data_IF_160386579366
#
_entry.id   IF_160386579366
#
_cell.length_a   1.000
_cell.length_b   1.000
_cell.length_c   1.000
_cell.angle_alpha   90.00
_cell.angle_beta   90.00
_cell.angle_gamma   90.00
#
_symmetry.space_group_name_H-M   'P 1'
#
loop_
_entity.id
_entity.type
_entity.pdbx_description
1 polymer ?
#
# COMPACT_ATOMS: atom_id res chain seq x y z
N UNK A 1 16.90 -2.51 -21.41
CA UNK A 1 15.45 -2.79 -20.55
C UNK A 1 14.83 -4.27 -20.57
N UNK A 2 14.05 -4.31 -19.69
CA UNK A 2 13.78 -5.78 -19.14
C UNK A 2 12.30 -5.83 -19.48
N UNK A 3 11.45 -6.69 -19.75
CA UNK A 3 9.90 -7.00 -19.82
C UNK A 3 9.69 -8.47 -18.55
N UNK A 4 8.90 -7.63 -17.85
CA UNK A 4 8.87 -8.80 -16.76
C UNK A 4 7.25 -8.84 -15.99
N UNK A 5 7.04 -10.07 -15.77
CA UNK A 5 6.18 -10.52 -15.20
C UNK A 5 5.51 -10.01 -14.05
N UNK A 6 4.01 -9.53 -14.14
CA UNK A 6 3.39 -9.49 -12.76
C UNK A 6 3.57 -10.37 -11.67
N UNK A 7 3.61 -9.89 -10.05
CA UNK A 7 3.97 -10.90 -8.93
C UNK A 7 2.65 -10.68 -8.27
N UNK A 8 2.83 -11.89 -7.93
CA UNK A 8 1.64 -12.64 -6.43
C UNK A 8 2.08 -11.50 -5.44
N UNK A 9 0.50 -10.63 -5.22
CA UNK A 9 0.94 -9.96 -4.07
C UNK A 9 0.74 -10.34 -2.69
N UNK A 10 1.83 -9.93 -1.96
CA UNK A 10 2.07 -10.21 -0.43
C UNK A 10 0.83 -9.69 0.89
N UNK A 11 0.74 -10.19 1.44
CA UNK A 11 0.09 -9.47 2.71
C UNK A 11 1.25 -9.45 4.17
N UNK A 12 1.38 -8.39 4.08
CA UNK A 12 2.09 -7.54 5.01
C UNK A 12 1.62 -7.06 6.88
N UNK A 13 2.39 -8.64 7.50
CA UNK A 13 1.29 -8.07 8.86
C UNK A 13 1.95 -7.25 9.91
N UNK A 14 1.28 -6.66 10.65
CA UNK A 14 1.61 -5.74 11.40
C UNK A 14 2.28 -6.13 12.74
N UNK A 15 3.04 -6.44 13.60
CA UNK A 15 3.35 -6.96 14.98
C UNK A 15 2.00 -5.94 15.95
N UNK A 16 1.66 -6.30 16.94
CA UNK A 16 0.65 -5.81 17.28
C UNK A 16 1.11 -4.55 18.91
N UNK A 17 2.08 -4.57 18.56
CA UNK A 17 2.91 -3.83 19.43
C UNK A 17 2.93 -1.69 18.82
N UNK A 18 3.34 -1.09 19.85
CA UNK A 18 3.54 0.34 19.06
C UNK A 18 5.00 0.71 18.24
N UNK A 19 5.87 -0.30 18.64
CA UNK A 19 7.14 -0.22 17.97
C UNK A 19 7.12 -1.32 16.48
N UNK A 20 6.12 -2.51 16.76
CA UNK A 20 6.04 -2.61 15.29
C UNK A 20 5.00 -2.15 14.47
N UNK A 21 4.24 -1.54 14.82
CA UNK A 21 3.06 -0.24 13.91
C UNK A 21 3.96 0.54 13.85
N UNK A 22 5.30 1.05 14.19
CA UNK A 22 6.42 2.00 13.77
C UNK A 22 6.93 0.99 12.32
N UNK A 23 7.29 -0.09 13.07
CA UNK A 23 7.93 -0.96 11.85
C UNK A 23 7.27 -0.65 10.74
N UNK A 24 6.09 -1.23 11.02
CA UNK A 24 4.98 -1.24 9.82
C UNK A 24 5.04 -0.19 8.58
N UNK A 25 4.34 0.69 9.15
CA UNK A 25 4.52 2.27 8.65
C UNK A 25 5.73 2.99 8.07
N UNK A 26 7.50 2.34 8.59
CA UNK A 26 8.45 2.84 8.36
C UNK A 26 8.43 1.94 7.19
N UNK A 27 8.29 0.26 6.82
CA UNK A 27 8.23 -0.34 5.73
C UNK A 27 7.25 -0.30 4.17
N UNK A 28 6.24 0.50 4.98
CA UNK A 28 5.26 0.95 3.72
C UNK A 28 5.50 2.36 2.93
N UNK A 29 6.19 3.01 3.95
CA UNK A 29 6.77 4.57 3.36
C UNK A 29 7.61 4.31 2.50
N UNK A 30 9.02 3.28 3.40
CA UNK A 30 10.04 3.09 2.65
C UNK A 30 10.03 2.76 1.18
N UNK A 31 8.72 2.39 0.79
CA UNK A 31 8.84 1.42 -0.74
C UNK A 31 8.89 2.77 -1.89
N UNK A 32 8.00 3.77 -1.56
CA UNK A 32 7.88 5.24 -1.99
C UNK A 32 9.09 6.27 -2.55
N UNK A 33 10.13 5.47 -1.80
CA UNK A 33 12.11 5.99 -1.64
C UNK A 33 12.40 5.36 -2.34
N UNK A 34 12.48 3.70 -2.62
CA UNK A 34 13.16 3.04 -2.66
C UNK A 34 14.47 3.02 -1.88
N UNK A 35 13.94 2.58 -0.20
CA UNK A 35 15.05 3.11 0.73
C UNK A 35 14.71 1.61 1.37
N UNK A 36 15.70 1.38 2.18
CA UNK A 36 15.35 0.48 3.42
C UNK A 36 14.88 0.84 4.37
N UNK A 37 13.68 0.09 5.11
CA UNK A 37 12.50 0.44 6.20
C UNK A 37 13.67 0.46 7.63
N UNK A 38 13.16 1.32 8.16
CA UNK A 38 13.52 1.75 9.24
C UNK A 38 13.57 0.36 10.57
N UNK A 39 14.06 0.10 11.64
CA UNK A 39 13.43 -0.53 12.61
C UNK A 39 13.91 0.27 14.09
N UNK A 40 13.21 -0.85 14.84
CA UNK A 40 12.90 -0.29 16.97
C UNK A 40 13.46 1.18 17.02
N UNK A 41 13.82 1.39 17.68
CA UNK A 41 13.85 3.40 18.04
C UNK A 41 14.11 3.77 16.60
N UNK A 42 14.59 3.56 15.41
CA UNK A 42 14.71 4.37 14.61
C UNK A 42 13.35 4.09 13.61
N UNK A 43 12.70 3.53 13.91
CA UNK A 43 11.28 3.54 13.17
C UNK A 43 10.67 4.24 13.94
N UNK A 44 10.75 4.71 15.34
CA UNK A 44 9.76 5.41 16.45
C UNK A 44 9.98 6.62 15.88
N UNK A 45 11.64 7.34 16.38
CA UNK A 45 11.25 8.15 15.22
C UNK A 45 11.68 8.71 13.95
N UNK A 46 11.39 7.95 12.86
CA UNK A 46 11.11 8.22 11.86
C UNK A 46 9.53 8.59 11.84
N UNK A 47 8.22 7.75 12.59
CA UNK A 47 7.23 8.05 12.40
C UNK A 47 6.63 9.29 13.48
N UNK A 48 7.52 9.37 14.56
CA UNK A 48 7.19 10.59 15.39
C UNK A 48 7.82 11.64 14.52
N UNK A 49 8.57 11.94 13.29
CA UNK A 49 9.01 13.09 12.59
C UNK A 49 7.67 13.23 11.33
N UNK A 50 7.31 11.76 10.92
CA UNK A 50 6.78 12.08 9.83
C UNK A 50 4.84 12.93 10.62
N UNK A 51 4.58 12.53 11.27
CA UNK A 51 3.71 13.32 12.28
C UNK A 51 4.08 14.55 12.30
N UNK A 52 4.95 15.19 13.18
CA UNK A 52 5.55 16.21 13.33
C UNK A 52 5.34 17.05 11.97
N UNK A 53 5.96 16.67 10.79
CA UNK A 53 6.01 17.51 9.54
C UNK A 53 4.58 17.34 8.95
N UNK A 54 3.68 16.94 9.16
CA UNK A 54 1.94 16.97 8.57
C UNK A 54 1.77 15.47 7.59
N UNK A 55 3.01 14.88 7.63
CA UNK A 55 3.19 13.52 6.61
C UNK A 55 2.15 12.25 6.56
N UNK A 56 0.72 12.52 6.91
CA UNK A 56 -0.03 11.91 7.36
C UNK A 56 0.12 10.83 6.70
N UNK A 57 -0.30 10.82 5.27
CA UNK A 57 -0.92 9.84 4.21
C UNK A 57 0.32 7.85 4.98
N UNK A 58 1.36 7.78 4.90
CA UNK A 58 1.94 6.88 5.83
C UNK A 58 1.53 6.25 6.77
N UNK A 59 1.17 7.48 8.14
CA UNK A 59 0.60 7.11 9.12
C UNK A 59 -0.81 6.47 9.31
N UNK A 60 -1.30 6.47 7.33
CA UNK A 60 -2.56 5.81 7.53
C UNK A 60 -2.49 4.40 7.72
N UNK A 61 -1.16 3.59 7.45
CA UNK A 61 -0.78 1.95 7.14
C UNK A 61 -0.95 1.43 8.99
N UNK A 62 -0.39 2.69 9.91
CA UNK A 62 -0.22 2.23 11.26
C UNK A 62 -1.82 2.07 11.72
N UNK A 63 -2.05 0.46 12.50
CA UNK A 63 -3.20 0.10 13.09
C UNK A 63 -3.38 0.14 14.36
N UNK A 64 -4.04 1.07 15.43
CA UNK A 64 -4.18 0.92 16.55
C UNK A 64 -5.32 0.49 16.96
N UNK A 65 -5.71 -0.46 17.94
CA UNK A 65 -6.24 -1.43 18.53
C UNK A 65 -6.82 -0.77 20.19
N UNK A 66 -8.46 -0.46 20.35
CA UNK A 66 -8.43 -0.21 21.59
C UNK A 66 -9.84 -0.67 22.11
N UNK A 67 -9.82 -0.61 23.44
CA UNK A 67 -11.19 -1.01 23.98
C UNK A 67 -11.54 0.57 24.55
N UNK A 68 -12.77 0.61 23.57
CA UNK A 68 -13.78 1.89 24.32
C UNK A 68 -14.79 2.00 25.26
N UNK A 69 -14.10 2.42 26.39
CA UNK A 69 -15.47 2.55 27.50
C UNK A 69 -16.78 3.62 27.15
N UNK A 70 -18.01 3.61 27.99
CA UNK A 70 -19.31 4.12 27.46
C UNK A 70 -18.81 5.46 26.95
N UNK A 71 -17.64 6.56 28.14
CA UNK A 71 -17.88 7.88 28.26
C UNK A 71 -17.13 8.19 27.01
N UNK A 72 -16.12 7.02 26.27
CA UNK A 72 -15.23 7.81 24.78
C UNK A 72 -16.39 7.21 23.72
N UNK A 73 -17.12 6.51 24.14
CA UNK A 73 -17.87 5.89 22.59
C UNK A 73 -18.34 6.98 21.85
N UNK A 74 -18.63 8.12 22.27
CA UNK A 74 -19.63 9.18 21.46
C UNK A 74 -18.63 10.16 20.84
N UNK A 75 -17.46 10.47 21.64
CA UNK A 75 -15.97 11.09 20.69
C UNK A 75 -14.75 9.76 19.76
N UNK A 76 -15.07 8.92 19.89
CA UNK A 76 -14.78 7.87 18.49
C UNK A 76 -15.91 7.48 17.67
N UNK A 77 -17.30 8.22 18.40
CA UNK A 77 -18.30 7.67 16.82
C UNK A 77 -17.84 8.18 15.72
N UNK A 78 -17.32 9.81 16.18
CA UNK A 78 -16.52 11.05 14.71
C UNK A 78 -15.57 10.00 14.13
N UNK A 79 -14.53 9.83 14.84
CA UNK A 79 -13.43 8.54 14.17
C UNK A 79 -14.23 7.72 13.37
N UNK A 80 -14.79 7.14 13.60
CA UNK A 80 -15.85 6.07 13.05
C UNK A 80 -16.30 6.75 11.83
N UNK A 81 -17.33 7.19 12.32
CA UNK A 81 -18.45 7.96 11.13
C UNK A 81 -17.46 8.40 9.86
N UNK A 82 -16.44 8.52 9.73
CA UNK A 82 -15.37 8.96 8.39
C UNK A 82 -15.20 7.60 7.54
N UNK A 83 -15.48 6.50 7.79
CA UNK A 83 -15.53 5.30 6.87
C UNK A 83 -14.57 4.61 7.24
N UNK A 84 -13.40 4.33 6.15
CA UNK A 84 -12.69 3.39 6.10
C UNK A 84 -11.20 3.32 6.93
N UNK A 85 -11.32 4.50 7.75
CA UNK A 85 -10.13 4.68 8.75
C UNK A 85 -10.16 4.33 9.75
N UNK A 86 -11.66 3.79 10.36
CA UNK A 86 -12.06 3.43 11.89
C UNK A 86 -13.04 2.06 11.24
N UNK A 87 -13.06 0.87 12.60
CA UNK A 87 -13.90 0.08 12.49
C UNK A 87 -13.87 -0.57 13.69
N UNK A 88 -15.50 -1.37 14.31
CA UNK A 88 -15.62 -1.63 15.41
C UNK A 88 -16.81 -3.12 16.17
N UNK A 89 -16.63 -3.31 16.74
CA UNK A 89 -16.87 -4.30 17.34
C UNK A 89 -18.18 -3.73 18.77
N UNK A 90 -19.26 -4.03 18.78
CA UNK A 90 -20.02 -3.73 20.22
C UNK A 90 -20.19 -5.43 21.14
N UNK A 91 -19.45 -5.85 21.75
CA UNK A 91 -19.87 -7.37 22.76
C UNK A 91 -19.55 -6.25 24.20
N UNK A 92 -20.59 -7.07 24.97
CA UNK A 92 -20.77 -7.32 26.49
C UNK A 92 -20.80 -6.12 27.21
N UNK A 93 -21.17 -4.95 26.10
CA UNK A 93 -21.05 -3.60 26.25
C UNK A 93 -19.39 -2.57 26.26
N UNK A 94 -18.70 -3.44 25.60
CA UNK A 94 -17.24 -2.68 25.14
C UNK A 94 -17.36 -2.81 23.64
N UNK A 95 -16.76 -1.59 23.78
CA UNK A 95 -16.49 -1.03 21.97
C UNK A 95 -14.92 -1.81 21.89
N UNK A 96 -14.94 -2.56 20.87
CA UNK A 96 -13.43 -3.30 20.41
C UNK A 96 -12.88 -2.21 18.92
N UNK A 97 -12.37 -1.51 19.09
CA UNK A 97 -12.06 -0.30 17.87
C UNK A 97 -10.54 -0.50 17.42
N UNK A 98 -10.27 -0.82 16.10
CA UNK A 98 -9.20 -0.28 15.27
C UNK A 98 -9.48 0.80 14.12
N UNK A 99 -8.49 1.85 14.74
CA UNK A 99 -8.05 2.86 14.20
C UNK A 99 -7.00 3.08 13.51
N UNK A 100 -7.00 3.95 12.16
CA UNK A 100 -5.22 4.42 11.64
C UNK A 100 -5.14 5.19 12.50
N UNK A 101 -3.40 5.42 12.96
CA UNK A 101 -2.55 6.41 13.62
C UNK A 101 -2.95 7.92 13.08
N UNK A 102 -3.10 7.56 11.66
CA UNK A 102 -3.39 9.28 11.65
C UNK A 102 -4.93 9.61 11.44
N UNK A 103 -5.98 9.15 11.89
CA UNK A 103 -7.12 9.35 11.89
C UNK A 103 -7.31 10.02 13.87
N UNK A 104 -6.54 8.99 14.94
CA UNK A 104 -5.68 9.67 16.00
C UNK A 104 -5.55 10.95 16.17
N UNK A 105 -4.24 11.23 15.86
CA UNK A 105 -3.45 12.76 15.71
C UNK A 105 -4.23 13.56 15.06
N UNK A 106 -5.03 13.26 14.05
CA UNK A 106 -5.82 14.42 13.38
C UNK A 106 -7.32 14.66 14.59
N UNK A 107 -7.67 13.79 15.30
CA UNK A 107 -8.16 13.79 16.15
C UNK A 107 -7.71 14.75 17.33
N UNK A 108 -6.12 14.91 17.87
CA UNK A 108 -5.90 15.45 18.85
C UNK A 108 -4.91 14.82 19.52
N UNK A 109 -5.20 13.11 19.66
CA UNK A 109 -4.15 12.35 20.19
C UNK A 109 -3.16 12.25 20.44
N UNK A 110 -1.82 12.54 21.15
CA UNK A 110 -0.36 12.57 21.44
C UNK A 110 -0.09 11.23 20.82
N UNK A 111 1.21 11.31 20.35
CA UNK A 111 2.03 9.72 20.07
C UNK A 111 1.96 8.85 21.42
N UNK A 112 2.55 9.82 22.30
CA UNK A 112 2.44 9.03 23.71
C UNK A 112 1.54 8.77 24.22
N UNK A 113 0.45 9.18 24.20
CA UNK A 113 -0.97 8.44 24.35
C UNK A 113 -1.39 7.43 23.82
N UNK A 114 -1.14 6.98 22.46
CA UNK A 114 -0.81 6.01 21.38
C UNK A 114 -0.03 4.79 21.96
N UNK A 115 1.03 5.13 22.46
CA UNK A 115 2.05 4.42 23.00
C UNK A 115 1.02 3.55 24.08
N UNK A 116 0.91 4.35 25.15
CA UNK A 116 0.44 3.83 26.36
C UNK A 116 -0.84 3.03 26.09
N UNK A 117 -1.61 3.12 25.36
CA UNK A 117 -2.72 1.95 24.73
C UNK A 117 -2.43 1.51 24.18
N UNK A 118 -1.34 1.58 23.30
CA UNK A 118 -1.01 -0.16 22.63
C UNK A 118 0.27 -1.35 23.41
N UNK A 119 0.82 -0.35 24.74
CA UNK A 119 1.47 -0.85 25.66
C UNK A 119 0.48 -1.57 26.41
N UNK A 120 -0.51 -1.29 26.79
CA UNK A 120 -1.76 -2.45 27.89
C UNK A 120 -2.31 -2.75 26.82
N UNK A 121 -2.64 -3.33 25.50
CA UNK A 121 -3.27 -4.19 24.83
C UNK A 121 -2.64 -5.50 24.85
N UNK A 122 -3.93 -6.39 25.51
CA UNK A 122 -4.11 -7.68 25.84
C UNK A 122 -4.80 -8.33 24.31
N UNK A 123 -3.91 -8.90 23.54
CA UNK A 123 -4.91 -9.50 22.28
C UNK A 123 -6.17 -9.92 22.36
N UNK A 124 -6.95 -9.57 21.38
CA UNK A 124 -8.96 -10.16 21.51
C UNK A 124 -8.75 -10.22 20.09
N UNK A 125 -10.00 -11.18 19.40
CA UNK A 125 -9.72 -11.45 18.19
C UNK A 125 -11.00 -11.20 17.76
N UNK A 126 -11.33 -10.36 18.71
CA UNK A 126 -12.88 -9.41 18.44
C UNK A 126 -12.32 -7.66 17.58
N UNK A 127 -10.77 -7.33 17.69
CA UNK A 127 -10.56 -6.16 17.05
C UNK A 127 -10.97 -6.28 15.40
N UNK A 128 -11.42 -5.52 14.67
CA UNK A 128 -11.77 -5.62 13.24
C UNK A 128 -9.78 -5.83 13.05
N UNK A 129 -9.59 -6.87 11.81
CA UNK A 129 -8.86 -6.62 11.17
C UNK A 129 -8.38 -5.54 10.12
N UNK A 130 -7.37 -4.64 9.83
CA UNK A 130 -6.46 -4.34 8.84
C UNK A 130 -6.08 -4.88 8.15
N UNK A 131 -5.92 -5.31 6.94
CA UNK A 131 -5.08 -5.91 5.63
C UNK A 131 -4.12 -5.22 5.06
N UNK A 132 -2.59 -5.16 4.95
CA UNK A 132 -2.26 -4.75 4.36
C UNK A 132 -1.57 -5.35 3.06
N UNK A 133 -1.85 -4.74 1.97
CA UNK A 133 -0.99 -6.01 0.30
C UNK A 133 -0.14 -5.21 0.11
N UNK A 134 0.90 -6.21 -0.37
CA UNK A 134 2.28 -5.53 -0.94
C UNK A 134 1.97 -5.67 -2.72
N UNK A 135 2.28 -5.32 -3.51
CA UNK A 135 2.24 -5.76 -4.94
C UNK A 135 3.40 -5.07 -5.51
N UNK A 136 4.78 -6.38 -5.67
CA UNK A 136 6.02 -5.64 -5.49
C UNK A 136 6.38 -5.94 -7.11
N UNK A 137 5.44 -6.03 -7.92
CA UNK A 137 5.60 -6.07 -9.56
C UNK A 137 3.98 -5.60 -10.19
N UNK A 138 3.62 -4.79 -10.06
CA UNK A 138 2.44 -4.46 -11.14
C UNK A 138 2.99 -3.15 -12.04
N UNK A 139 2.25 -2.62 -13.67
CA UNK A 139 2.27 -1.54 -13.99
C UNK A 139 1.81 -0.60 -13.81
N UNK A 140 2.26 0.47 -14.03
CA UNK A 140 2.21 1.97 -13.46
C UNK A 140 0.52 1.78 -14.04
N UNK A 141 0.24 2.05 -15.61
CA UNK A 141 -1.49 2.21 -15.43
C UNK A 141 -2.52 1.23 -14.43
N UNK A 142 -2.20 -0.47 -14.06
CA UNK A 142 -2.69 -1.11 -13.48
C UNK A 142 -3.00 -0.47 -12.02
N UNK A 143 -1.43 0.04 -10.98
CA UNK A 143 -1.43 0.86 -10.09
C UNK A 143 -2.66 2.19 -9.97
N UNK A 144 -2.26 2.55 -10.81
CA UNK A 144 -3.50 4.13 -11.02
C UNK A 144 -4.95 3.54 -11.22
N UNK A 145 -5.16 2.58 -12.01
CA UNK A 145 -6.70 1.95 -11.89
C UNK A 145 -6.93 1.47 -10.43
N UNK A 146 -6.12 0.70 -9.83
CA UNK A 146 -6.15 0.15 -8.17
C UNK A 146 -6.47 1.22 -7.23
N UNK A 147 -5.71 2.38 -7.63
CA UNK A 147 -5.52 3.15 -6.35
C UNK A 147 -6.60 4.41 -6.34
N UNK A 148 -7.65 4.11 -7.67
CA UNK A 148 -8.76 5.04 -7.31
C UNK A 148 -10.19 4.29 -5.79
N UNK A 149 -9.39 3.64 -5.37
CA UNK A 149 -10.11 2.75 -4.43
C UNK A 149 -10.03 3.85 -3.25
N UNK A 150 -10.37 4.72 -2.79
CA UNK A 150 -10.36 5.54 -1.67
C UNK A 150 -10.34 5.29 -0.55
N UNK A 151 -10.92 3.94 -0.29
CA UNK A 151 -11.32 2.96 0.98
C UNK A 151 -10.45 2.32 1.46
N UNK A 152 -9.32 2.84 0.24
CA UNK A 152 -7.72 1.71 0.68
C UNK A 152 -7.07 2.97 0.73
N UNK A 153 -6.27 3.25 1.84
CA UNK A 153 -5.20 3.46 2.37
C UNK A 153 -4.11 2.84 0.70
N UNK A 154 -3.03 4.33 0.42
CA UNK A 154 -2.46 3.97 -0.27
C UNK A 154 -1.57 4.39 -0.74
N UNK A 155 0.49 3.63 -1.00
CA UNK A 155 1.35 3.87 -0.77
C UNK A 155 1.75 3.46 -1.87
N UNK A 156 2.63 4.13 -3.23
CA UNK A 156 3.00 3.49 -4.27
C UNK A 156 4.87 4.06 -4.32
N UNK A 157 5.40 3.79 -5.21
CA UNK A 157 6.90 3.67 -5.51
C UNK A 157 7.19 4.65 -6.63
N UNK A 158 7.84 6.10 -6.60
CA UNK A 158 7.84 7.31 -7.18
C UNK A 158 9.03 6.99 -7.89
N UNK A 159 7.65 7.28 -9.19
CA UNK A 159 8.77 7.34 -10.30
C UNK A 159 9.87 8.64 -10.51
N UNK A 160 9.46 9.54 -9.60
CA UNK A 160 11.25 10.05 -9.37
C UNK A 160 12.19 9.50 -8.86
N UNK A 161 12.68 8.57 -8.51
CA UNK A 161 13.30 7.84 -8.13
C UNK A 161 14.00 6.67 -8.70
N UNK A 162 13.46 6.02 -10.12
CA UNK A 162 13.72 5.25 -10.78
C UNK A 162 14.95 5.40 -11.09
N UNK A 163 15.19 4.19 -10.17
CA UNK A 163 16.76 3.59 -10.49
C UNK A 163 16.36 1.74 -10.93
N UNK A 164 17.16 1.48 -12.00
CA UNK A 164 17.10 0.23 -12.08
C UNK A 164 18.11 -0.56 -10.63
N UNK A 165 17.59 -1.39 -10.05
CA UNK A 165 17.98 -2.16 -9.20
C UNK A 165 19.79 -2.84 -9.85
N UNK A 166 19.87 -2.97 -11.15
CA UNK A 166 20.80 -3.71 -11.94
C UNK A 166 21.13 -2.39 -12.98
N UNK A 167 22.08 -1.93 -12.93
CA UNK A 167 23.12 -1.13 -13.93
C UNK A 167 22.16 -0.36 -15.04
N UNK A 168 20.96 -0.05 -14.62
CA UNK A 168 20.23 0.99 -15.73
C UNK A 168 19.43 0.69 -16.34
N UNK A 169 19.06 -0.28 -16.67
CA UNK A 169 17.40 -0.87 -17.34
C UNK A 169 16.58 -0.50 -16.74
N UNK A 170 15.92 -0.04 -17.33
CA UNK A 170 14.49 0.11 -17.45
C UNK A 170 13.37 -1.25 -17.37
N UNK A 171 12.41 -1.71 -16.31
CA UNK A 171 11.63 -2.89 -16.31
C UNK A 171 10.45 -2.33 -16.46
N UNK A 172 9.74 -3.33 -17.50
CA UNK A 172 8.42 -2.73 -18.29
C UNK A 172 7.01 -4.07 -17.59
N UNK A 173 6.30 -3.92 -17.23
CA UNK A 173 5.37 -5.18 -17.08
C UNK A 173 5.12 -5.92 -18.31
N UNK A 174 4.54 -6.71 -18.67
CA UNK A 174 4.14 -7.41 -20.35
C UNK A 174 2.73 -7.20 -19.79
N UNK A 175 1.94 -7.11 -21.04
CA UNK A 175 0.61 -6.58 -20.98
C UNK A 175 -0.43 -8.15 -21.34
N UNK A 176 -1.23 -7.91 -20.83
CA UNK A 176 -2.15 -9.76 -21.13
C UNK A 176 -2.33 -10.13 -22.30
N UNK A 177 -2.15 -9.01 -23.32
CA UNK A 177 -1.85 -9.17 -24.89
C UNK A 177 -0.82 -9.83 -25.56
N UNK A 178 0.29 -9.99 -24.54
CA UNK A 178 1.55 -9.74 -24.78
C UNK A 178 2.05 -11.68 -25.10
N UNK A 179 2.40 -12.21 -26.65
CA UNK A 179 1.90 -12.96 -27.28
C UNK A 179 1.07 -13.92 -27.63
N UNK A 180 0.35 -12.75 -28.14
CA UNK A 180 -1.34 -13.20 -28.78
C UNK A 180 -0.44 -13.27 -30.36
N UNK A 181 0.26 -11.84 -31.00
CA UNK A 181 0.84 -11.67 -31.89
C UNK A 181 1.97 -11.60 -32.18
N UNK A 182 3.23 -12.34 -32.71
CA UNK A 182 4.54 -11.77 -33.12
C UNK A 182 4.44 -10.31 -33.59
N UNK A 183 4.05 -10.24 -34.55
CA UNK A 183 3.72 -8.36 -35.29
C UNK A 183 3.61 -7.52 -34.23
N UNK A 184 2.94 -7.73 -33.02
CA UNK A 184 2.46 -6.69 -32.22
C UNK A 184 3.55 -6.34 -30.65
N UNK A 185 4.24 -8.01 -30.32
CA UNK A 185 5.12 -8.46 -29.54
C UNK A 185 6.32 -7.37 -30.26
N UNK A 186 6.26 -7.72 -31.66
CA UNK A 186 7.85 -6.62 -32.20
C UNK A 186 7.52 -5.05 -32.16
N UNK A 187 6.39 -4.77 -32.00
CA UNK A 187 6.31 -3.46 -32.16
C UNK A 187 6.88 -2.97 -31.11
N UNK A 188 5.69 -3.17 -30.09
CA UNK A 188 6.04 -3.27 -28.70
C UNK A 188 7.00 -3.19 -27.59
N UNK A 189 8.22 -4.20 -28.59
CA UNK A 189 9.58 -4.53 -28.03
C UNK A 189 10.55 -3.11 -28.35
N UNK A 190 9.90 -2.76 -29.85
CA UNK A 190 11.14 -2.02 -30.68
C UNK A 190 11.05 -0.67 -29.95
N UNK A 191 8.94 -0.07 -29.83
CA UNK A 191 8.44 0.72 -29.06
C UNK A 191 9.43 1.39 -27.69
N UNK A 192 9.83 0.24 -26.77
CA UNK A 192 10.08 0.00 -25.16
C UNK A 192 11.41 0.49 -25.37
N UNK A 193 12.70 -0.06 -26.34
CA UNK A 193 13.59 0.14 -26.41
C UNK A 193 14.28 1.48 -26.90
N UNK A 194 13.19 1.89 -27.88
CA UNK A 194 13.26 3.29 -28.27
C UNK A 194 13.08 4.39 -26.96
N UNK A 195 11.80 4.12 -26.05
CA UNK A 195 11.24 4.72 -25.17
C UNK A 195 12.90 4.80 -24.27
N UNK A 196 13.20 3.76 -23.81
CA UNK A 196 14.43 3.38 -23.02
C UNK A 196 15.58 4.22 -23.10
N UNK A 197 15.80 3.80 -24.61
CA UNK A 197 17.03 4.95 -25.27
C UNK A 197 17.24 6.82 -24.88
N UNK A 198 15.90 6.83 -25.16
CA UNK A 198 15.77 8.70 -25.38
C UNK A 198 15.50 9.03 -23.82
N UNK A 199 15.08 8.38 -22.69
CA UNK A 199 14.97 7.84 -21.50
C UNK A 199 16.48 8.19 -20.20
N UNK A 200 17.19 7.40 -21.28
CA UNK A 200 18.81 7.20 -21.03
C UNK A 200 19.48 8.63 -21.21
N UNK A 201 19.25 8.70 -22.94
CA UNK A 201 20.07 9.78 -23.37
C UNK A 201 19.68 11.52 -22.87
N UNK A 202 18.23 11.47 -21.78
CA UNK A 202 17.68 12.74 -21.17
C UNK A 202 18.48 12.50 -20.00
N UNK A 203 18.89 11.69 -19.46
CA UNK A 203 19.78 11.47 -18.48
C UNK A 203 21.20 11.66 -18.79
N UNK A 204 22.10 10.69 -19.66
CA UNK A 204 23.12 11.98 -19.81
C UNK A 204 23.16 13.13 -20.46
N UNK A 205 22.26 13.53 -20.73
CA UNK A 205 22.16 14.64 -21.13
C UNK A 205 21.85 16.20 -19.97
N UNK A 206 21.93 15.33 -18.36
CA UNK A 206 22.10 16.35 -17.11
C UNK A 206 20.48 16.54 -16.80
N UNK A 207 19.52 16.13 -17.70
CA UNK A 207 18.29 16.34 -16.72
C UNK A 207 18.11 14.86 -15.58
N UNK A 208 17.17 15.64 -14.54
CA UNK A 208 16.83 14.98 -13.39
C UNK A 208 15.94 13.84 -13.61
N UNK A 209 16.02 13.15 -13.06
CA UNK A 209 14.99 11.81 -12.89
C UNK A 209 13.32 12.04 -13.03
N UNK A 210 13.38 13.39 -12.35
CA UNK A 210 11.82 13.64 -11.93
C UNK A 210 11.73 14.59 -13.50
N UNK A 211 12.39 14.75 -14.79
CA UNK A 211 12.17 15.16 -15.39
C UNK A 211 11.94 14.17 -17.04
N UNK A 212 13.23 13.41 -16.87
CA UNK A 212 12.81 12.14 -17.83
C UNK A 212 12.12 11.44 -18.10
N UNK A 213 11.36 10.90 -16.30
CA UNK A 213 9.94 9.91 -16.62
C UNK A 213 8.70 10.26 -17.13
N UNK A 214 8.71 11.67 -17.56
CA UNK A 214 8.10 11.93 -18.55
C UNK A 214 7.77 11.23 -19.90
N UNK A 215 8.50 10.59 -20.20
CA UNK A 215 9.00 9.59 -21.34
C UNK A 215 8.22 8.14 -21.17
N UNK A 216 8.30 7.98 -19.42
CA UNK A 216 7.74 6.63 -19.39
C UNK A 216 6.27 5.73 -19.80
N UNK A 217 6.22 4.59 -20.38
CA UNK A 217 5.29 4.68 -21.13
C UNK A 217 4.13 4.11 -19.67
N UNK A 218 2.90 3.99 -19.39
CA UNK A 218 2.45 3.05 -18.43
C UNK A 218 2.34 1.85 -17.87
N UNK A 219 3.22 0.91 -18.42
CA UNK A 219 3.37 0.02 -18.47
C UNK A 219 5.11 -0.39 -17.84
N UNK A 220 5.51 0.71 -17.59
CA UNK A 220 6.30 1.34 -16.49
C UNK A 220 6.38 0.24 -15.00
N UNK A 221 7.15 -0.84 -14.82
CA UNK A 221 7.03 -1.54 -13.39
C UNK A 221 6.97 0.11 -12.36
N UNK A 222 5.77 -0.95 -11.31
CA UNK A 222 6.15 0.27 -9.79
C UNK A 222 5.44 -1.00 -9.12
N UNK A 223 6.04 -0.89 -7.57
CA UNK A 223 5.37 -1.46 -6.93
C UNK A 223 4.52 -0.47 -5.76
N UNK A 224 3.85 -0.99 -5.00
CA UNK A 224 2.21 -0.41 -4.28
C UNK A 224 1.92 -1.61 -3.16
N UNK A 225 1.83 -0.20 -2.16
CA UNK A 225 1.00 -0.81 -0.69
C UNK A 225 -0.36 -0.28 -0.96
N UNK A 226 -1.20 -1.29 -0.35
CA UNK A 226 -2.56 -1.04 0.01
C UNK A 226 -3.06 -1.62 1.44
N UNK A 227 -3.88 -0.71 2.04
CA UNK A 227 -4.06 -0.43 3.40
C UNK A 227 -5.50 -0.76 3.67
N UNK A 228 -6.05 -1.73 4.30
CA UNK A 228 -7.94 -1.12 4.66
C UNK A 228 -8.65 -2.46 4.96
N UNK A 229 -10.04 -2.10 5.92
CA UNK A 229 -10.83 -3.02 6.47
C UNK A 229 -11.63 -3.98 5.10
N UNK A 230 -11.72 -5.23 6.15
CA UNK A 230 -12.69 -6.14 4.43
C UNK A 230 -13.83 -5.60 3.62
N UNK A 231 -14.21 -4.75 4.19
CA UNK A 231 -15.32 -4.29 3.27
C UNK A 231 -15.32 -3.61 2.07
N UNK A 232 -13.88 -2.66 2.21
CA UNK A 232 -13.13 -1.96 1.49
C UNK A 232 -12.55 -3.05 0.38
N UNK A 233 -12.08 -4.02 0.69
CA UNK A 233 -11.08 -4.96 0.00
C UNK A 233 -12.30 -5.62 -1.05
N UNK A 234 -13.08 -6.20 -0.30
CA UNK A 234 -14.66 -6.87 -0.77
C UNK A 234 -14.94 -5.53 -2.20
N UNK A 235 -14.96 -4.36 -2.02
CA UNK A 235 -15.65 -3.41 -3.09
C UNK A 235 -15.05 -3.67 -3.65
N UNK A 236 -13.52 -3.50 -3.74
CA UNK A 236 -12.60 -3.54 -4.84
C UNK A 236 -11.71 -4.72 -5.52
N UNK A 237 -12.27 -5.35 -4.98
CA UNK A 237 -11.76 -6.63 -5.67
C UNK A 237 -13.13 -6.94 -6.62
N UNK A 238 -14.46 -6.84 -5.92
CA UNK A 238 -15.75 -7.14 -6.77
C UNK A 238 -15.69 -6.32 -8.20
N UNK A 239 -15.12 -4.96 -7.70
CA UNK A 239 -15.60 -4.04 -8.99
C UNK A 239 -13.83 -4.68 -9.87
N UNK A 240 -12.71 -5.05 -9.17
CA UNK A 240 -11.54 -5.40 -10.41
C UNK A 240 -11.38 -6.71 -10.63
N UNK A 241 -12.14 -7.23 -10.72
CA UNK A 241 -12.78 -8.87 -11.12
C UNK A 241 -13.61 -8.60 -12.10
N UNK A 242 -14.48 -7.48 -12.11
CA UNK A 242 -15.51 -7.45 -13.17
C UNK A 242 -15.24 -7.91 -14.75
N UNK A 243 -16.43 -8.25 -15.64
CA UNK A 243 -15.77 -7.74 -16.61
C UNK A 243 -15.97 -6.76 -17.32
N UNK A 244 -15.66 -5.56 -16.69
CA UNK A 244 -15.66 -4.22 -17.40
C UNK A 244 -14.10 -3.62 -17.14
N UNK A 245 -13.73 -4.40 -16.00
CA UNK A 245 -12.20 -3.85 -15.87
C UNK A 245 -11.36 -4.66 -16.60
N UNK A 246 -9.86 -3.55 -16.89
CA UNK A 246 -8.91 -3.98 -17.63
C UNK A 246 -8.32 -5.74 -17.50
N UNK A 247 -8.26 -6.33 -18.55
CA UNK A 247 -7.68 -7.53 -18.07
C UNK A 247 -6.35 -8.00 -16.94
N UNK A 248 -5.42 -7.01 -17.02
CA UNK A 248 -4.52 -7.53 -15.75
C UNK A 248 -4.94 -6.87 -14.93
N UNK A 249 -5.91 -5.66 -14.87
CA UNK A 249 -6.49 -5.30 -13.25
C UNK A 249 -7.42 -6.61 -12.82
N UNK A 250 -8.19 -7.36 -13.67
CA UNK A 250 -8.74 -8.65 -12.83
C UNK A 250 -7.74 -9.26 -12.62
N UNK A 251 -6.52 -9.67 -13.97
CA UNK A 251 -5.36 -10.64 -13.30
C UNK A 251 -4.96 -10.46 -11.60
N UNK A 252 -4.87 -9.01 -11.49
CA UNK A 252 -3.63 -8.87 -10.42
C UNK A 252 -4.90 -8.87 -8.88
N UNK A 253 -6.10 -8.66 -8.89
CA UNK A 253 -7.23 -8.51 -7.93
C UNK A 253 -7.50 -9.95 -7.81
N UNK A 254 -7.85 -11.35 -9.16
CA UNK A 254 -7.57 -12.40 -8.43
C UNK A 254 -6.47 -12.49 -7.36
N UNK A 255 -5.47 -12.53 -8.32
CA UNK A 255 -4.11 -12.95 -7.40
C UNK A 255 -4.26 -12.13 -5.77
N UNK A 256 -4.79 -11.10 -5.16
CA UNK A 256 -4.60 -10.27 -4.77
C UNK A 256 -5.97 -11.31 -3.63
N UNK A 257 -7.11 -11.56 -4.32
CA UNK A 257 -8.04 -12.23 -3.63
C UNK A 257 -7.58 -13.52 -3.22
N UNK A 258 -6.75 -14.33 -3.72
CA UNK A 258 -6.04 -16.07 -3.35
C UNK A 258 -5.46 -15.74 -2.57
N UNK A 259 -4.35 -14.36 -2.61
CA UNK A 259 -3.34 -13.79 -1.16
C UNK A 259 -4.24 -13.80 -0.07
N UNK A 260 -5.48 -12.78 -0.05
CA UNK A 260 -6.20 -12.42 1.10
C UNK A 260 -6.56 -14.31 1.89
N UNK A 261 -7.62 -15.04 0.62
CA UNK A 261 -8.23 -16.08 1.49
C UNK A 261 -7.14 -16.94 1.90
N UNK A 262 -5.95 -17.13 1.41
CA UNK A 262 -4.64 -17.78 1.70
C UNK A 262 -4.34 -17.54 3.36
N UNK A 263 -3.85 -16.20 3.79
CA UNK A 263 -3.83 -15.32 5.00
C UNK A 263 -4.99 -15.90 6.04
N UNK A 264 -5.98 -15.44 5.25
CA UNK A 264 -7.66 -15.90 6.47
C UNK A 264 -7.79 -17.45 6.62
N UNK A 265 -7.14 -18.18 5.91
CA UNK A 265 -7.31 -19.55 6.53
C UNK A 265 -5.74 -19.74 7.47
N UNK A 266 -5.05 -19.36 7.04
CA UNK A 266 -3.55 -19.70 7.89
C UNK A 266 -3.85 -19.34 9.40
N UNK A 267 -4.67 -18.31 9.59
CA UNK A 267 -4.89 -17.85 10.86
C UNK A 267 -6.53 -18.89 11.93
N UNK A 268 -6.89 -19.82 11.20
CA UNK A 268 -8.13 -20.67 11.63
C UNK A 268 -7.33 -22.11 12.20
N UNK A 269 -6.05 -22.38 11.74
CA UNK A 269 -5.04 -23.55 12.01
C UNK A 269 -4.33 -23.35 13.45
#
# INVERSE_FOLDING_TARGET
MRIVEMKTPEIWEQEPTFVGMCEHIARCAALCYNSEPKKGGDAVHFVKRLAKNGHGRPLEFGAVNMVVTNDEQERLKWVVSRGSWASYVVEHGKMYATVNLRSLLDYGMRMDDVERLMDNWQGHDLFPKRLTIHYPCISRGIADEIRTHTTLSTLMRSTRYVSSENDGDVEFVKPYWFNDKIVNDMTFHAGLEAIETAYKDLLANGLKKQMARELLPLCVKTEMVQCGFDPAWDNMLKLRMGNGAHPDAQKIAKMAREAIIKYKTSLEL
#
